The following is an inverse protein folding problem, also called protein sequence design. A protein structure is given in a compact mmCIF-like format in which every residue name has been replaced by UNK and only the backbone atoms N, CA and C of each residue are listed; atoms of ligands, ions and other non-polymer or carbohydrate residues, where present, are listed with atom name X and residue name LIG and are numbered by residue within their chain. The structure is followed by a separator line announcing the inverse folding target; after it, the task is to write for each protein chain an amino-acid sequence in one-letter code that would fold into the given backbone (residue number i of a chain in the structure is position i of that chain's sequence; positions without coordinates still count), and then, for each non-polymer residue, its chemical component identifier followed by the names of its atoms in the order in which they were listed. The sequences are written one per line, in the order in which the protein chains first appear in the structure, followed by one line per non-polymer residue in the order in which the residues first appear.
data_IF_426196393460
#
_entry.id   IF_426196393460
#
_cell.length_a   1.000
_cell.length_b   1.000
_cell.length_c   1.000
_cell.angle_alpha   90.00
_cell.angle_beta   90.00
_cell.angle_gamma   90.00
#
_symmetry.space_group_name_H-M   'P 1'
#
loop_
_entity.id
_entity.type
_entity.pdbx_description
1 polymer ?
#
# COMPACT_ATOMS: atom_id res chain seq x y z
N UNK A 1 -0.38 -17.50 -24.55
CA UNK A 1 0.18 -16.13 -23.32
C UNK A 1 -1.34 -16.23 -22.90
N UNK A 2 -1.50 -16.63 -21.58
CA UNK A 2 -2.61 -16.46 -20.56
C UNK A 2 -2.79 -15.33 -20.23
N UNK A 3 -3.63 -14.61 -20.99
CA UNK A 3 -4.01 -13.04 -20.71
C UNK A 3 -5.36 -13.87 -19.79
N UNK A 4 -5.29 -13.09 -18.80
CA UNK A 4 -6.23 -12.95 -17.68
C UNK A 4 -7.73 -12.95 -18.34
N UNK A 5 -8.65 -14.00 -18.19
CA UNK A 5 -10.24 -13.68 -18.87
C UNK A 5 -11.00 -12.58 -18.23
N UNK A 6 -11.55 -11.81 -19.39
CA UNK A 6 -12.14 -10.73 -18.67
C UNK A 6 -13.01 -10.86 -17.26
N UNK A 7 -13.82 -12.07 -17.26
CA UNK A 7 -14.73 -12.10 -16.06
C UNK A 7 -13.57 -11.97 -14.39
N UNK A 8 -12.32 -11.86 -14.89
CA UNK A 8 -11.82 -11.96 -13.48
C UNK A 8 -11.79 -10.59 -12.83
N UNK A 9 -11.69 -9.12 -13.92
CA UNK A 9 -11.58 -8.11 -13.16
C UNK A 9 -13.02 -7.70 -12.70
N UNK A 10 -13.95 -8.26 -12.86
CA UNK A 10 -15.41 -7.95 -12.37
C UNK A 10 -15.58 -8.68 -11.19
N UNK A 11 -15.04 -9.30 -10.62
CA UNK A 11 -15.54 -10.37 -9.89
C UNK A 11 -14.83 -9.79 -8.37
N UNK A 12 -16.29 -9.47 -7.69
CA UNK A 12 -16.26 -8.77 -6.04
C UNK A 12 -15.67 -10.08 -5.18
N UNK A 13 -16.06 -10.91 -5.31
CA UNK A 13 -15.63 -12.16 -4.36
C UNK A 13 -14.30 -12.72 -4.43
N UNK A 14 -13.46 -12.16 -5.66
CA UNK A 14 -12.36 -12.73 -5.92
C UNK A 14 -11.21 -11.62 -5.61
N UNK A 15 -11.67 -10.47 -5.71
CA UNK A 15 -10.81 -9.18 -5.32
C UNK A 15 -11.44 -9.18 -4.21
N UNK A 16 -12.11 -9.46 -3.29
CA UNK A 16 -12.01 -9.22 -1.85
C UNK A 16 -11.25 -10.61 -1.08
N UNK A 17 -10.89 -11.96 -1.74
CA UNK A 17 -10.22 -12.70 -1.52
C UNK A 17 -8.50 -12.06 -1.62
N UNK A 18 -8.27 -11.49 -2.91
CA UNK A 18 -7.25 -11.30 -3.25
C UNK A 18 -6.62 -10.17 -2.43
N UNK A 19 -7.08 -9.22 -1.96
CA UNK A 19 -7.16 -7.73 -0.54
C UNK A 19 -6.46 -9.18 0.81
N UNK A 20 -7.35 -10.07 1.11
CA UNK A 20 -7.10 -10.76 2.15
C UNK A 20 -5.96 -11.78 2.14
N UNK A 21 -5.34 -12.43 0.96
CA UNK A 21 -4.61 -13.24 1.03
C UNK A 21 -3.22 -12.99 0.01
N UNK A 22 -3.14 -11.67 -0.88
CA UNK A 22 -1.96 -11.47 -0.91
C UNK A 22 -2.01 -9.83 -0.75
N UNK A 23 -2.43 -8.89 -1.10
CA UNK A 23 -2.09 -7.38 -0.42
C UNK A 23 -1.99 -7.36 1.03
N UNK A 24 -2.92 -8.06 2.01
CA UNK A 24 -2.51 -8.26 3.52
C UNK A 24 -1.34 -8.64 3.84
N UNK A 25 -0.53 -9.84 2.76
CA UNK A 25 0.24 -10.58 3.24
C UNK A 25 1.60 -10.32 2.81
N UNK A 26 1.60 -9.39 1.89
CA UNK A 26 2.79 -9.19 0.83
C UNK A 26 3.40 -7.87 1.13
N UNK A 27 4.56 -7.49 1.23
CA UNK A 27 5.77 -6.41 1.21
C UNK A 27 4.97 -5.46 -0.03
N UNK A 28 4.40 -4.45 0.24
CA UNK A 28 3.63 -3.40 -0.62
C UNK A 28 5.11 -2.06 -0.86
N UNK A 29 5.36 -1.84 -2.09
CA UNK A 29 5.94 -0.29 -1.92
C UNK A 29 5.62 0.59 -2.00
N UNK A 30 5.68 1.38 -0.95
CA UNK A 30 4.69 2.87 -0.13
C UNK A 30 5.40 4.20 -1.28
N UNK A 31 6.24 4.28 -0.99
CA UNK A 31 7.13 5.71 -1.65
C UNK A 31 8.49 5.00 -1.58
N UNK A 32 9.51 5.92 -2.05
CA UNK A 32 10.65 6.05 -2.35
C UNK A 32 11.39 7.11 -0.94
N UNK A 33 12.44 6.45 -0.48
CA UNK A 33 12.87 7.60 0.46
C UNK A 33 13.27 9.34 0.43
N UNK A 34 13.53 9.81 -0.89
CA UNK A 34 13.63 10.93 -1.20
C UNK A 34 12.48 11.79 -0.94
N UNK A 35 11.75 11.02 -1.40
CA UNK A 35 9.81 12.05 -0.68
C UNK A 35 9.70 11.92 0.58
N UNK A 36 10.43 11.49 1.68
CA UNK A 36 10.63 12.01 3.01
C UNK A 36 11.58 12.77 3.68
N UNK A 37 12.48 13.13 3.12
CA UNK A 37 14.02 13.50 3.75
C UNK A 37 14.36 14.03 4.77
N UNK A 38 13.61 14.59 4.96
CA UNK A 38 13.80 15.59 6.52
C UNK A 38 12.62 14.74 7.84
N UNK A 39 13.08 15.15 8.91
CA UNK A 39 11.60 14.54 9.94
C UNK A 39 10.65 15.49 9.46
N UNK A 40 9.23 15.00 10.47
CA UNK A 40 8.17 15.71 9.82
C UNK A 40 7.35 15.16 8.34
N UNK A 41 8.60 15.17 7.59
CA UNK A 41 8.06 14.80 6.32
C UNK A 41 7.12 13.39 6.18
N UNK A 42 6.04 13.63 5.25
CA UNK A 42 5.27 12.35 5.08
C UNK A 42 4.45 12.56 3.72
N UNK A 43 4.66 11.17 2.99
CA UNK A 43 3.31 10.99 1.97
C UNK A 43 2.18 9.87 2.19
N UNK A 44 1.33 10.43 1.50
CA UNK A 44 -0.07 9.54 1.85
C UNK A 44 0.13 8.12 0.77
N UNK A 45 -0.56 7.21 1.02
CA UNK A 45 -0.18 5.87 -0.23
C UNK A 45 -1.34 5.36 -0.01
N UNK A 46 -1.55 4.47 -0.67
CA UNK A 46 -2.79 3.02 -0.27
C UNK A 46 -2.01 1.66 -0.53
N UNK A 47 -2.29 1.33 0.28
CA UNK A 47 -1.52 -1.01 0.73
C UNK A 47 -3.21 -1.37 0.55
N UNK A 48 -3.21 -1.87 -0.58
CA UNK A 48 -4.65 -2.87 -1.03
C UNK A 48 -5.95 -0.88 -1.21
N UNK A 49 -6.79 -1.34 -0.03
CA UNK A 49 -8.17 -0.45 -0.04
C UNK A 49 -7.43 0.13 0.83
N UNK A 50 -6.82 0.25 2.21
CA UNK A 50 -6.25 1.10 3.13
C UNK A 50 -5.19 2.16 2.85
N UNK A 51 -5.75 3.48 3.07
CA UNK A 51 -5.30 4.56 2.71
C UNK A 51 -4.04 4.43 4.17
N UNK A 52 -3.07 4.97 4.22
CA UNK A 52 -1.71 4.95 4.53
C UNK A 52 -1.20 6.11 4.81
N UNK A 53 -0.30 6.72 6.05
CA UNK A 53 1.11 7.63 6.17
C UNK A 53 2.03 7.16 6.06
N UNK A 54 2.95 7.56 5.25
CA UNK A 54 4.71 6.95 5.46
C UNK A 54 5.46 8.39 5.95
N UNK A 55 5.83 8.24 7.33
CA UNK A 55 6.35 9.27 7.52
C UNK A 55 7.82 9.23 8.56
N UNK A 56 8.51 10.10 8.12
CA UNK A 56 10.09 10.25 8.89
C UNK A 56 9.67 10.79 10.27
N UNK A 57 10.20 9.92 11.41
CA UNK A 57 10.14 10.27 12.22
C UNK A 57 11.23 11.38 12.96
N UNK A 58 11.11 11.91 13.86
CA UNK A 58 12.21 13.05 14.68
C UNK A 58 13.59 11.79 15.10
N UNK A 59 13.44 10.80 15.04
CA UNK A 59 14.57 9.92 15.23
C UNK A 59 15.55 9.45 14.03
N UNK A 60 14.86 9.97 12.88
CA UNK A 60 15.07 9.76 11.18
C UNK A 60 14.92 8.17 11.09
N UNK A 61 14.04 7.46 11.62
CA UNK A 61 12.97 6.29 11.45
C UNK A 61 11.97 6.63 10.43
N UNK A 62 11.72 5.60 9.26
CA UNK A 62 10.17 5.59 8.65
C UNK A 62 9.58 4.94 9.29
N UNK A 63 8.44 5.28 9.41
CA UNK A 63 7.05 4.52 9.97
C UNK A 63 6.12 4.68 8.66
N UNK A 64 5.22 3.45 9.15
CA UNK A 64 3.48 3.67 8.61
C UNK A 64 2.72 3.58 9.15
N UNK A 65 1.82 4.29 8.83
CA UNK A 65 0.48 4.23 10.02
C UNK A 65 -0.75 4.16 9.19
N UNK A 66 -1.87 3.88 9.66
CA UNK A 66 -3.04 3.81 8.55
C UNK A 66 -3.90 5.15 8.95
N UNK A 67 -4.66 5.80 7.87
CA UNK A 67 -4.62 6.77 7.82
C UNK A 67 -6.53 6.98 7.64
N UNK A 68 -7.03 6.88 9.59
CA UNK A 68 -8.40 6.72 9.78
C UNK A 68 -9.02 8.15 9.97
#
# INVERSE_FOLDING_TARGET
GLTQKHLIHGDKELFQHEMKTIFARNWLFLTHDSLIPSPGDYVTAKMGVDEVIVSRQNDGSVRAFLNV
#
